data_IF_208768707775
#
_entry.id   IF_208768707775
#
_cell.length_a   1.000
_cell.length_b   1.000
_cell.length_c   1.000
_cell.angle_alpha   90.00
_cell.angle_beta   90.00
_cell.angle_gamma   90.00
#
_symmetry.space_group_name_H-M   'P 1'
#
loop_
_entity.id
_entity.type
_entity.pdbx_description
1 polymer ?
#
# COMPACT_ATOMS: atom_id res chain seq x y z
N UNK A 1 13.28 -14.21 -15.37
CA UNK A 1 11.83 -14.73 -14.74
C UNK A 1 11.06 -14.29 -15.38
N UNK A 2 10.14 -15.05 -16.31
CA UNK A 2 8.98 -15.05 -17.26
C UNK A 2 7.72 -15.80 -16.34
N UNK A 3 7.29 -14.83 -15.82
CA UNK A 3 6.12 -15.09 -15.24
C UNK A 3 5.10 -14.83 -15.03
N UNK A 4 3.79 -15.38 -15.23
CA UNK A 4 2.72 -14.20 -15.27
C UNK A 4 2.57 -13.86 -14.01
N UNK A 5 2.96 -12.92 -12.97
CA UNK A 5 2.71 -12.00 -12.34
C UNK A 5 1.39 -10.95 -12.25
N UNK A 6 0.15 -11.63 -11.86
CA UNK A 6 -0.50 -11.13 -12.11
C UNK A 6 -1.29 -11.03 -10.67
N UNK A 7 -1.89 -10.01 -10.22
CA UNK A 7 -3.39 -10.10 -8.91
C UNK A 7 -4.16 -10.76 -9.10
N UNK A 8 -4.34 -12.19 -8.18
CA UNK A 8 -5.80 -12.60 -7.92
C UNK A 8 -6.65 -12.76 -7.35
N UNK A 9 -7.64 -12.46 -7.15
CA UNK A 9 -8.81 -12.47 -6.28
C UNK A 9 -9.63 -13.78 -6.16
N UNK A 10 -9.58 -14.06 -4.92
CA UNK A 10 -10.16 -15.35 -4.54
C UNK A 10 -11.69 -14.94 -3.68
N UNK A 11 -12.51 -16.22 -3.93
CA UNK A 11 -13.93 -16.06 -3.19
C UNK A 11 -13.38 -16.32 -1.84
N UNK A 12 -14.74 -15.60 -0.82
CA UNK A 12 -14.68 -15.81 0.61
C UNK A 12 -14.25 -17.04 1.40
N UNK A 13 -15.05 -18.24 0.53
CA UNK A 13 -14.82 -19.24 0.93
C UNK A 13 -13.44 -20.57 0.54
N UNK A 14 -13.02 -19.68 0.15
CA UNK A 14 -11.75 -20.34 -0.78
C UNK A 14 -10.03 -20.58 0.32
N UNK A 15 -9.78 -21.65 -0.17
CA UNK A 15 -8.61 -22.32 0.62
C UNK A 15 -7.43 -21.66 -0.22
N UNK A 16 -5.95 -21.28 0.66
CA UNK A 16 -4.94 -20.69 -0.01
C UNK A 16 -3.81 -21.80 0.42
N UNK A 17 -3.00 -22.89 -0.22
CA UNK A 17 -1.95 -23.40 0.61
C UNK A 17 -0.61 -22.62 -0.34
N UNK A 18 0.26 -21.58 0.13
CA UNK A 18 1.81 -21.74 -0.21
C UNK A 18 2.28 -22.59 0.33
N UNK A 19 3.56 -23.54 -0.47
CA UNK A 19 4.14 -24.42 0.16
C UNK A 19 5.96 -23.88 -0.47
N UNK A 20 6.63 -23.93 0.73
CA UNK A 20 7.53 -23.60 0.66
C UNK A 20 8.74 -24.78 -0.01
N UNK A 21 9.42 -25.10 -0.95
CA UNK A 21 10.09 -25.97 -2.01
C UNK A 21 10.87 -26.69 -0.44
N UNK A 22 11.27 -27.78 -0.66
CA UNK A 22 11.60 -28.21 0.11
C UNK A 22 13.16 -28.55 -0.05
N UNK A 23 13.78 -27.82 -1.36
CA UNK A 23 15.03 -28.14 -1.30
C UNK A 23 16.01 -26.56 -1.25
N UNK A 24 14.90 -25.99 -0.85
CA UNK A 24 15.47 -24.13 -0.19
C UNK A 24 15.71 -24.23 1.23
N UNK A 25 16.10 -22.48 1.37
CA UNK A 25 15.85 -22.62 3.22
C UNK A 25 14.67 -22.08 3.59
N UNK A 26 14.46 -22.27 4.71
CA UNK A 26 13.56 -21.43 5.70
C UNK A 26 12.79 -20.29 4.92
N UNK A 27 11.75 -19.38 4.77
CA UNK A 27 11.39 -18.78 4.32
C UNK A 27 10.61 -17.66 5.62
N UNK A 28 11.56 -16.17 5.69
CA UNK A 28 10.35 -15.26 6.49
C UNK A 28 9.29 -15.00 6.30
N UNK A 29 8.20 -15.25 7.44
CA UNK A 29 7.04 -15.00 7.02
C UNK A 29 6.73 -13.51 7.69
N UNK A 30 5.88 -12.55 7.33
CA UNK A 30 5.10 -11.18 8.12
C UNK A 30 3.79 -11.16 8.24
N UNK A 31 3.20 -10.90 8.87
CA UNK A 31 1.70 -10.42 8.87
C UNK A 31 1.60 -9.44 9.27
N UNK A 32 0.82 -8.40 8.98
CA UNK A 32 0.66 -7.12 9.38
C UNK A 32 1.92 -6.39 9.48
N UNK A 33 3.11 -6.16 9.33
CA UNK A 33 4.99 -5.77 9.48
C UNK A 33 4.91 -6.70 10.22
N UNK A 34 4.77 -7.29 11.03
CA UNK A 34 4.74 -8.38 12.51
C UNK A 34 5.71 -9.49 11.82
N UNK A 35 6.73 -9.68 12.78
CA UNK A 35 7.68 -10.80 11.89
C UNK A 35 6.76 -12.22 12.46
N UNK A 36 6.29 -13.25 11.75
CA UNK A 36 5.73 -14.28 12.00
C UNK A 36 6.99 -15.77 12.61
N UNK A 37 6.54 -16.42 12.98
CA UNK A 37 7.51 -18.00 13.21
C UNK A 37 7.99 -18.09 11.57
N UNK A 38 9.52 -18.38 11.41
CA UNK A 38 9.67 -18.91 9.77
C UNK A 38 9.03 -19.53 9.30
N UNK A 39 9.18 -20.01 7.79
CA UNK A 39 8.27 -21.13 7.37
C UNK A 39 9.19 -22.08 6.54
N UNK A 40 9.45 -23.34 7.17
CA UNK A 40 10.37 -24.04 7.12
C UNK A 40 10.66 -24.64 5.93
N UNK A 41 11.83 -24.99 4.81
CA UNK A 41 11.79 -26.16 3.83
C UNK A 41 10.82 -27.32 3.70
N UNK A 42 10.19 -26.81 2.86
CA UNK A 42 8.88 -27.74 2.48
C UNK A 42 7.60 -27.97 3.37
N UNK A 43 7.60 -26.86 4.10
CA UNK A 43 6.22 -26.63 4.63
C UNK A 43 5.27 -25.78 4.18
N UNK A 44 4.17 -25.90 4.52
CA UNK A 44 2.79 -25.37 3.82
C UNK A 44 2.21 -24.22 4.67
N UNK A 45 2.21 -23.05 3.77
CA UNK A 45 0.84 -22.26 4.66
C UNK A 45 -0.38 -22.22 4.23
N UNK A 46 -1.06 -21.91 5.31
CA UNK A 46 -2.40 -22.59 4.60
C UNK A 46 -2.92 -21.26 5.10
N UNK A 47 -3.89 -20.30 4.20
CA UNK A 47 -4.90 -18.93 3.90
C UNK A 47 -5.93 -19.32 4.68
N UNK A 48 -6.84 -18.81 4.92
CA UNK A 48 -8.58 -18.82 4.96
C UNK A 48 -8.43 -17.37 5.39
N UNK A 49 -9.84 -16.81 4.30
CA UNK A 49 -10.67 -15.55 5.56
C UNK A 49 -11.24 -15.81 6.78
N UNK A 50 -11.50 -15.26 7.46
CA UNK A 50 -11.85 -15.50 9.12
C UNK A 50 -12.73 -14.65 9.17
N UNK A 51 -13.94 -14.88 9.03
CA UNK A 51 -15.20 -14.00 8.88
C UNK A 51 -15.26 -13.04 10.58
N UNK A 52 -15.97 -12.08 10.78
CA UNK A 52 -15.91 -11.63 11.66
C UNK A 52 -14.84 -11.34 12.59
N UNK A 53 -13.60 -11.74 11.93
CA UNK A 53 -11.89 -11.55 12.70
C UNK A 53 -11.50 -9.99 13.71
N UNK A 54 -12.39 -8.81 13.51
CA UNK A 54 -12.66 -7.63 13.91
C UNK A 54 -13.28 -7.13 14.09
N UNK A 55 -13.47 -6.39 15.09
CA UNK A 55 -14.61 -4.85 14.96
C UNK A 55 -14.80 -3.88 14.75
N UNK A 56 -14.64 -3.11 13.36
CA UNK A 56 -14.21 -1.56 12.93
C UNK A 56 -15.65 -0.68 13.40
N UNK A 57 -15.27 0.08 14.61
CA UNK A 57 -16.17 0.97 14.45
C UNK A 57 -15.74 2.10 14.24
N UNK A 58 -16.35 3.35 12.87
CA UNK A 58 -16.25 4.31 12.62
C UNK A 58 -17.43 5.68 12.68
N UNK A 59 -16.66 6.50 13.85
CA UNK A 59 -17.20 7.39 14.49
C UNK A 59 -17.87 8.75 13.66
N UNK A 60 -17.36 8.58 12.13
CA UNK A 60 -17.76 9.18 11.13
C UNK A 60 -17.44 8.70 9.80
N UNK A 61 -18.00 8.34 9.33
CA UNK A 61 -18.07 7.54 8.39
C UNK A 61 -17.59 8.28 6.69
N UNK A 62 -18.34 9.46 7.09
CA UNK A 62 -17.88 10.55 5.73
C UNK A 62 -16.27 11.11 5.64
N UNK A 63 -16.09 11.28 6.78
CA UNK A 63 -14.75 11.82 7.22
C UNK A 63 -13.43 10.66 6.94
N UNK A 64 -13.96 9.40 7.07
CA UNK A 64 -13.29 8.06 6.87
C UNK A 64 -12.94 8.09 5.28
N UNK A 65 -13.59 8.14 4.66
CA UNK A 65 -13.96 8.46 3.14
C UNK A 65 -13.31 9.21 2.52
N UNK A 66 -13.62 10.20 2.66
CA UNK A 66 -12.45 11.68 2.40
C UNK A 66 -10.96 11.34 2.77
N UNK A 67 -10.63 11.22 3.87
CA UNK A 67 -9.66 10.60 4.09
C UNK A 67 -8.65 9.16 3.52
N UNK A 68 -9.50 8.40 3.52
CA UNK A 68 -8.64 7.23 2.15
C UNK A 68 -8.88 7.98 0.60
N UNK A 69 -8.96 8.78 0.31
CA UNK A 69 -9.21 9.74 -0.83
C UNK A 69 -8.14 10.11 -1.14
N UNK A 70 -7.74 11.04 -0.12
CA UNK A 70 -6.75 12.01 0.34
C UNK A 70 -5.42 11.14 0.38
N UNK A 71 -5.47 9.83 1.42
CA UNK A 71 -4.24 9.29 1.08
C UNK A 71 -3.43 8.68 0.02
N UNK A 72 -4.84 8.20 -0.98
CA UNK A 72 -4.26 7.70 -1.85
C UNK A 72 -3.68 8.68 -2.73
N UNK A 73 -4.22 10.05 -2.83
CA UNK A 73 -4.20 10.90 -3.96
C UNK A 73 -4.64 10.41 -5.38
N UNK A 74 -5.98 10.23 -4.89
CA UNK A 74 -7.27 10.12 -5.76
C UNK A 74 -8.41 11.25 -5.79
N UNK A 75 -7.35 12.68 -5.09
CA UNK A 75 -8.43 13.90 -5.15
C UNK A 75 -7.44 14.81 -5.73
N UNK A 76 -7.45 15.50 -6.74
CA UNK A 76 -6.34 16.67 -6.93
C UNK A 76 -6.62 17.69 -6.28
N UNK A 77 -5.91 17.59 -4.92
CA UNK A 77 -5.42 18.12 -3.87
C UNK A 77 -5.18 19.84 -4.45
N UNK A 78 -5.52 21.24 -4.40
CA UNK A 78 -5.47 22.22 -4.60
C UNK A 78 -3.75 21.93 -3.98
N UNK A 79 -2.85 22.19 -5.19
CA UNK A 79 -0.88 22.98 -4.79
C UNK A 79 -1.41 23.68 -3.70
N UNK A 80 -0.61 23.50 -3.07
CA UNK A 80 0.07 24.83 -1.91
C UNK A 80 0.65 25.31 -2.96
N UNK A 81 0.92 26.91 -2.43
CA UNK A 81 1.44 28.01 -2.46
C UNK A 81 3.07 27.97 -2.95
N UNK A 82 3.50 27.40 -2.14
CA UNK A 82 4.53 26.87 -2.86
C UNK A 82 5.19 25.60 -3.51
N UNK A 83 4.36 24.63 -3.84
CA UNK A 83 4.23 23.35 -4.21
C UNK A 83 4.18 24.25 -6.41
N UNK A 84 3.28 25.42 -6.44
CA UNK A 84 2.52 26.07 -7.19
C UNK A 84 3.68 26.85 -7.71
N UNK A 85 4.82 27.57 -7.10
CA UNK A 85 6.29 27.72 -7.49
C UNK A 85 6.83 27.51 -7.98
N UNK A 86 7.30 25.59 -7.80
CA UNK A 86 7.53 24.75 -8.45
C UNK A 86 7.46 24.58 -9.83
N UNK A 87 6.52 24.58 -10.08
CA UNK A 87 5.57 24.43 -11.88
C UNK A 87 5.83 25.72 -12.51
N UNK A 88 6.24 26.90 -11.84
CA UNK A 88 7.13 28.30 -12.47
C UNK A 88 8.17 27.72 -13.04
N UNK A 89 9.11 28.01 -14.17
CA UNK A 89 10.07 28.02 -15.03
C UNK A 89 11.05 28.72 -14.23
N UNK A 90 12.24 28.10 -13.64
CA UNK A 90 13.30 29.07 -12.72
C UNK A 90 14.12 30.32 -13.73
N UNK A 91 13.92 30.37 -14.30
CA UNK A 91 14.19 31.79 -15.16
C UNK A 91 13.57 32.89 -14.92
N UNK A 92 11.81 32.63 -15.21
CA UNK A 92 10.74 33.75 -14.31
C UNK A 92 10.92 33.77 -12.94
N UNK A 93 11.44 32.73 -12.48
CA UNK A 93 11.24 33.18 -10.62
C UNK A 93 12.58 33.89 -10.35
N UNK A 94 13.44 33.80 -10.75
CA UNK A 94 14.69 35.12 -10.91
C UNK A 94 14.48 36.26 -11.41
N UNK A 95 13.96 36.27 -12.50
CA UNK A 95 13.04 37.72 -13.01
C UNK A 95 12.37 38.31 -12.06
N UNK A 96 11.38 37.35 -11.36
CA UNK A 96 10.41 38.55 -10.61
C UNK A 96 11.12 38.44 -8.64
N UNK A 97 11.99 37.56 -8.60
CA UNK A 97 13.20 38.22 -7.18
C UNK A 97 13.74 39.80 -7.77
N UNK A 98 14.47 39.60 -8.45
CA UNK A 98 15.26 40.43 -9.17
C UNK A 98 14.69 42.03 -9.35
N UNK A 99 13.16 41.90 -9.32
CA UNK A 99 11.97 42.74 -9.88
C UNK A 99 11.35 43.58 -8.74
N UNK A 100 11.90 42.82 -7.24
CA UNK A 100 10.93 43.03 -6.22
C UNK A 100 11.92 43.76 -5.09
N UNK A 101 13.05 43.44 -5.51
CA UNK A 101 14.60 44.06 -5.01
C UNK A 101 15.07 45.65 -5.35
#
# INVERSE_FOLDING_TARGET
MSGISRSVVFGDSDDVELRNPGDGAALRFVVDGTAAEPLDAGAALHLRLRPDAVHIVRFDADRHLRRNRVKLSLLDLPLRPDQLLDLVPPQLRERADRLRG
#
